data_IF_136721819017
#
_entry.id   IF_136721819017
#
_cell.length_a   1.000
_cell.length_b   1.000
_cell.length_c   1.000
_cell.angle_alpha   90.00
_cell.angle_beta   90.00
_cell.angle_gamma   90.00
#
_symmetry.space_group_name_H-M   'P 1'
#
loop_
_entity.id
_entity.type
_entity.pdbx_description
1 polymer ?
#
# COMPACT_ATOMS: atom_id res chain seq x y z
N UNK A 1 -65.58 -13.36 -16.46
CA UNK A 1 -64.73 -12.16 -17.50
C UNK A 1 -63.25 -12.03 -16.69
N UNK A 2 -62.59 -12.74 -16.23
CA UNK A 2 -61.47 -13.15 -15.49
C UNK A 2 -60.09 -12.94 -16.48
N UNK A 3 -59.69 -11.81 -16.12
CA UNK A 3 -58.13 -11.54 -16.84
C UNK A 3 -57.01 -12.19 -16.29
N UNK A 4 -56.67 -13.26 -16.00
CA UNK A 4 -55.55 -13.68 -15.51
C UNK A 4 -54.11 -12.88 -15.78
N UNK A 5 -53.16 -12.21 -15.19
CA UNK A 5 -52.53 -11.74 -15.40
C UNK A 5 -51.18 -12.51 -15.71
N UNK A 6 -50.38 -12.77 -16.64
CA UNK A 6 -49.12 -14.07 -16.35
C UNK A 6 -48.15 -13.37 -16.32
N UNK A 7 -47.70 -13.62 -14.98
CA UNK A 7 -46.23 -12.65 -14.08
C UNK A 7 -45.26 -13.98 -15.17
N UNK A 8 -44.51 -12.76 -16.14
CA UNK A 8 -43.26 -13.80 -16.26
C UNK A 8 -42.27 -13.80 -15.33
N UNK A 9 -41.51 -14.62 -14.62
CA UNK A 9 -40.71 -14.52 -13.85
C UNK A 9 -39.31 -14.72 -14.71
N UNK A 10 -38.77 -13.93 -15.20
CA UNK A 10 -37.06 -13.70 -15.80
C UNK A 10 -36.03 -14.68 -14.91
N UNK A 11 -35.98 -15.71 -14.76
CA UNK A 11 -34.87 -16.15 -14.08
C UNK A 11 -33.46 -16.45 -14.86
N UNK A 12 -32.70 -15.25 -14.43
CA UNK A 12 -31.34 -14.82 -14.27
C UNK A 12 -30.65 -16.24 -14.45
N UNK A 13 -30.24 -17.16 -14.72
CA UNK A 13 -29.38 -18.04 -14.16
C UNK A 13 -28.09 -17.26 -14.36
N UNK A 14 -27.13 -16.81 -13.18
CA UNK A 14 -26.06 -16.39 -13.52
C UNK A 14 -25.77 -17.87 -13.32
N UNK A 15 -24.97 -18.76 -14.44
CA UNK A 15 -23.82 -19.08 -14.51
C UNK A 15 -22.79 -18.78 -14.11
N UNK A 16 -22.36 -19.35 -12.73
CA UNK A 16 -21.03 -18.67 -12.27
C UNK A 16 -19.87 -19.97 -12.98
N UNK A 17 -19.68 -19.03 -13.95
CA UNK A 17 -18.59 -20.04 -14.92
C UNK A 17 -17.18 -19.46 -13.91
N UNK A 18 -16.79 -20.11 -12.79
CA UNK A 18 -16.08 -20.22 -12.00
C UNK A 18 -14.79 -20.50 -13.21
N UNK A 19 -14.31 -19.62 -13.85
CA UNK A 19 -12.84 -19.92 -14.61
C UNK A 19 -12.25 -19.44 -13.31
N UNK A 20 -11.52 -20.55 -12.62
CA UNK A 20 -10.58 -20.26 -12.07
C UNK A 20 -9.35 -20.44 -13.00
N UNK A 21 -8.92 -19.34 -13.35
CA UNK A 21 -7.70 -18.92 -14.22
C UNK A 21 -7.15 -19.37 -12.98
N UNK A 22 -6.49 -20.25 -12.72
CA UNK A 22 -5.34 -20.52 -11.85
C UNK A 22 -4.75 -19.62 -11.97
N UNK A 23 -4.32 -18.53 -11.09
CA UNK A 23 -3.47 -17.15 -11.05
C UNK A 23 -2.19 -17.67 -10.79
N UNK A 24 -1.54 -17.68 -12.29
CA UNK A 24 -0.48 -18.29 -12.42
C UNK A 24 0.75 -17.13 -11.67
N UNK A 25 0.59 -18.14 -10.17
CA UNK A 25 1.79 -16.95 -8.99
C UNK A 25 2.87 -18.19 -9.99
N UNK A 26 3.92 -17.26 -10.43
CA UNK A 26 5.50 -17.85 -10.93
C UNK A 26 6.08 -18.38 -9.48
N UNK A 27 6.58 -19.84 -9.91
CA UNK A 27 7.25 -20.57 -8.85
C UNK A 27 7.57 -19.93 -7.86
N UNK A 28 8.19 -20.42 -6.92
CA UNK A 28 8.98 -19.63 -6.23
C UNK A 28 10.01 -19.56 -6.40
N UNK A 29 11.05 -18.65 -6.30
CA UNK A 29 12.43 -18.44 -7.40
C UNK A 29 12.65 -18.29 -8.63
N UNK A 30 11.49 -18.45 -9.29
CA UNK A 30 11.51 -18.44 -10.64
C UNK A 30 11.41 -16.71 -11.35
N UNK A 31 11.69 -16.42 -12.32
CA UNK A 31 11.71 -15.56 -13.45
C UNK A 31 11.07 -14.48 -13.17
N UNK A 32 10.10 -14.24 -12.37
CA UNK A 32 8.72 -13.19 -12.20
C UNK A 32 9.95 -12.17 -11.59
N UNK A 33 11.12 -12.22 -10.70
CA UNK A 33 12.12 -11.43 -10.61
C UNK A 33 12.96 -10.88 -11.62
N UNK A 34 12.85 -11.44 -12.65
CA UNK A 34 13.81 -11.31 -13.66
C UNK A 34 12.51 -10.67 -14.67
N UNK A 35 12.52 -9.21 -14.51
CA UNK A 35 11.19 -8.14 -15.12
C UNK A 35 11.91 -8.45 -16.72
N UNK A 36 10.97 -8.63 -17.66
CA UNK A 36 11.88 -8.18 -19.43
C UNK A 36 11.83 -7.27 -19.32
N UNK A 37 12.43 -6.45 -20.81
CA UNK A 37 12.47 -5.30 -20.44
C UNK A 37 11.46 -4.57 -20.92
N UNK A 38 11.25 -3.18 -20.93
CA UNK A 38 10.15 -2.29 -20.77
C UNK A 38 9.57 -1.92 -22.38
N UNK A 39 8.43 -2.33 -22.37
CA UNK A 39 7.92 -2.11 -24.13
C UNK A 39 8.22 -0.71 -24.52
N UNK A 40 8.35 -0.31 -25.77
CA UNK A 40 8.87 0.45 -26.46
C UNK A 40 7.71 1.82 -25.51
N UNK A 41 8.07 2.71 -25.32
CA UNK A 41 7.20 3.90 -24.76
C UNK A 41 6.09 4.64 -25.49
N UNK A 42 4.97 4.32 -25.61
CA UNK A 42 3.70 4.92 -26.14
C UNK A 42 3.62 6.30 -25.53
N UNK A 43 2.89 7.25 -26.47
CA UNK A 43 2.69 8.22 -26.15
C UNK A 43 1.62 8.88 -25.45
N UNK A 44 2.03 9.34 -24.14
CA UNK A 44 0.94 9.66 -22.86
C UNK A 44 0.12 10.59 -23.30
N UNK A 45 -1.14 9.93 -22.49
CA UNK A 45 -2.09 10.84 -22.54
C UNK A 45 -2.54 11.91 -21.22
N UNK A 46 -3.06 12.89 -22.00
CA UNK A 46 -2.56 13.92 -21.41
C UNK A 46 -3.59 13.86 -19.39
N UNK A 47 -4.05 12.94 -19.66
CA UNK A 47 -4.19 12.86 -17.74
C UNK A 47 -3.14 11.39 -17.43
N UNK A 48 -1.96 10.95 -18.14
CA UNK A 48 -1.38 10.51 -18.01
C UNK A 48 -0.11 11.36 -17.64
N UNK A 49 0.27 12.17 -18.10
CA UNK A 49 0.73 13.17 -18.40
C UNK A 49 0.47 13.93 -16.71
N UNK A 50 -0.60 14.41 -17.05
CA UNK A 50 -1.39 15.19 -15.31
C UNK A 50 -0.86 14.24 -13.99
N UNK A 51 -0.82 12.81 -14.12
CA UNK A 51 -0.64 12.09 -12.97
C UNK A 51 1.37 11.74 -13.01
N UNK A 52 2.04 12.34 -13.73
CA UNK A 52 3.36 11.83 -14.24
C UNK A 52 3.40 10.62 -14.33
N UNK A 53 2.32 9.71 -14.84
CA UNK A 53 2.68 8.28 -15.67
C UNK A 53 2.99 8.17 -16.94
N UNK A 54 3.74 6.97 -17.43
CA UNK A 54 4.06 6.53 -18.69
C UNK A 54 3.07 5.89 -19.04
N UNK A 55 2.83 6.16 -20.46
CA UNK A 55 1.60 5.20 -21.33
C UNK A 55 2.33 3.85 -21.71
N UNK A 56 3.74 3.70 -21.93
CA UNK A 56 4.01 2.96 -22.88
C UNK A 56 4.60 1.34 -22.08
N UNK A 57 4.09 1.17 -21.12
CA UNK A 57 4.83 0.11 -20.47
C UNK A 57 3.77 -1.12 -20.69
N UNK A 58 3.67 -1.88 -20.92
CA UNK A 58 3.36 -3.15 -21.32
C UNK A 58 3.03 -3.81 -19.48
N UNK A 59 1.68 -3.42 -19.19
CA UNK A 59 1.08 -3.81 -17.50
C UNK A 59 1.17 -5.28 -17.81
N UNK A 60 1.52 -6.38 -16.50
CA UNK A 60 1.23 -7.52 -16.87
C UNK A 60 -0.46 -7.72 -17.37
N UNK A 61 -0.77 -8.66 -17.48
CA UNK A 61 -2.10 -9.24 -17.98
C UNK A 61 -3.10 -8.90 -16.66
N UNK A 62 -4.24 -8.11 -17.33
CA UNK A 62 -5.39 -7.97 -15.87
C UNK A 62 -5.62 -8.33 -15.27
N UNK A 63 -5.88 -9.94 -16.00
CA UNK A 63 -6.45 -11.10 -14.41
C UNK A 63 -5.16 -11.53 -13.37
N UNK A 64 -3.93 -10.90 -13.87
CA UNK A 64 -2.91 -11.62 -13.05
C UNK A 64 -2.87 -9.51 -12.03
N UNK A 65 -3.66 -8.59 -12.15
CA UNK A 65 -3.89 -7.61 -11.57
C UNK A 65 -4.83 -7.52 -10.39
N UNK A 66 -6.06 -8.01 -10.91
CA UNK A 66 -7.23 -8.29 -10.51
C UNK A 66 -6.92 -8.39 -8.74
N UNK A 67 -7.73 -7.85 -7.77
CA UNK A 67 -7.86 -7.60 -6.55
C UNK A 67 -9.17 -9.23 -6.23
N UNK A 68 -8.85 -9.96 -5.63
CA UNK A 68 -9.23 -11.01 -4.78
C UNK A 68 -10.04 -10.54 -3.67
N UNK A 69 -11.44 -11.33 -3.57
CA UNK A 69 -11.79 -11.23 -2.40
C UNK A 69 -11.90 -12.41 -1.59
N UNK A 70 -11.52 -12.31 -0.11
CA UNK A 70 -11.59 -13.42 0.52
C UNK A 70 -12.66 -14.06 1.35
N UNK A 71 -12.99 -15.38 0.90
CA UNK A 71 -14.29 -15.59 1.20
C UNK A 71 -14.47 -16.08 2.66
N UNK A 72 -13.16 -15.66 3.96
CA UNK A 72 -13.55 -15.71 5.34
C UNK A 72 -13.50 -14.65 5.64
N UNK A 73 -14.39 -13.45 4.66
CA UNK A 73 -14.47 -11.80 5.36
C UNK A 73 -15.48 -12.24 5.74
N UNK A 74 -16.32 -11.73 7.18
CA UNK A 74 -16.99 -11.34 7.71
C UNK A 74 -18.03 -10.09 6.83
N UNK A 75 -19.79 -10.95 6.92
CA UNK A 75 -20.78 -10.13 6.38
C UNK A 75 -21.14 -8.57 6.93
N UNK A 76 -21.51 -7.63 6.42
CA UNK A 76 -21.76 -6.87 7.25
C UNK A 76 -23.18 -6.84 7.29
N UNK A 77 -23.89 -6.72 8.68
CA UNK A 77 -25.41 -6.59 8.88
C UNK A 77 -25.34 -5.50 10.16
N UNK A 78 -25.93 -4.76 10.17
CA UNK A 78 -26.31 -3.52 10.64
C UNK A 78 -26.93 -3.30 11.80
N UNK A 79 -26.32 -3.05 12.89
CA UNK A 79 -27.12 -3.47 14.34
C UNK A 79 -28.45 -2.71 14.61
N UNK A 80 -29.21 -4.45 14.93
CA UNK A 80 -30.89 -4.32 14.54
C UNK A 80 -31.45 -2.60 15.60
N UNK A 81 -32.30 -2.03 15.24
CA UNK A 81 -32.48 -0.75 16.15
C UNK A 81 -31.90 0.58 16.15
N UNK A 82 -30.45 0.45 15.87
CA UNK A 82 -29.61 1.47 15.95
C UNK A 82 -30.08 2.37 14.75
N UNK A 83 -31.05 3.63 15.07
CA UNK A 83 -30.98 5.02 13.96
C UNK A 83 -29.85 5.71 14.66
N UNK A 84 -28.79 5.40 13.79
CA UNK A 84 -27.30 6.25 13.87
C UNK A 84 -27.41 7.45 13.11
N UNK A 85 -26.91 8.50 13.87
CA UNK A 85 -26.70 9.91 13.25
C UNK A 85 -25.95 10.04 13.93
N UNK A 86 -25.25 11.16 12.14
CA UNK A 86 -23.72 11.64 12.49
C UNK A 86 -23.47 12.88 11.80
N UNK A 87 -22.70 13.71 11.69
CA UNK A 87 -22.27 15.04 11.01
C UNK A 87 -20.68 14.73 10.73
N UNK A 88 -19.86 14.25 9.84
CA UNK A 88 -18.06 13.96 10.16
C UNK A 88 -17.57 14.65 9.27
N UNK A 89 -16.35 15.34 9.19
CA UNK A 89 -15.55 16.08 8.52
C UNK A 89 -14.63 14.91 7.75
N UNK A 90 -14.29 14.70 6.78
CA UNK A 90 -13.18 13.65 6.23
C UNK A 90 -12.61 14.27 5.34
N UNK A 91 -11.39 13.75 4.86
CA UNK A 91 -10.43 13.49 3.56
C UNK A 91 -9.94 12.44 3.14
N UNK A 92 -9.72 12.48 2.30
CA UNK A 92 -8.65 11.23 1.69
C UNK A 92 -7.39 11.43 0.77
N UNK A 93 -6.62 11.18 0.91
CA UNK A 93 -5.45 11.44 0.36
C UNK A 93 -5.72 11.27 -0.96
N UNK A 94 -4.41 12.23 -1.84
CA UNK A 94 -4.88 12.34 -3.69
C UNK A 94 -5.12 11.22 -4.63
N UNK A 95 -5.02 9.99 -4.17
CA UNK A 95 -5.39 8.78 -5.16
C UNK A 95 -6.45 7.88 -4.22
N UNK A 96 -7.14 8.29 -3.10
CA UNK A 96 -8.43 7.75 -2.52
C UNK A 96 -9.48 8.45 -2.09
N UNK A 97 -9.59 9.46 -3.31
CA UNK A 97 -11.16 10.19 -2.85
C UNK A 97 -12.39 9.55 -3.48
N UNK A 98 -12.25 8.78 -4.84
CA UNK A 98 -12.91 7.51 -5.14
C UNK A 98 -13.51 6.52 -4.19
N UNK A 99 -12.07 5.92 -3.98
CA UNK A 99 -12.71 4.99 -2.81
C UNK A 99 -13.36 5.09 -1.61
N UNK A 100 -13.27 6.19 -1.22
CA UNK A 100 -13.83 6.86 0.38
C UNK A 100 -14.94 7.35 -0.05
N UNK A 101 -15.47 8.25 -1.32
CA UNK A 101 -16.73 8.36 -1.42
C UNK A 101 -17.66 7.39 -1.76
N UNK A 102 -17.29 5.81 -2.50
CA UNK A 102 -18.04 4.86 -2.59
C UNK A 102 -18.64 4.41 -1.34
N UNK A 103 -17.45 4.15 -0.38
CA UNK A 103 -17.99 3.55 1.10
C UNK A 103 -18.88 4.23 1.95
N UNK A 104 -18.98 5.90 1.50
CA UNK A 104 -19.59 6.16 2.22
C UNK A 104 -20.90 6.11 1.42
N UNK A 105 -20.92 6.40 -0.02
CA UNK A 105 -22.03 6.35 -0.55
C UNK A 105 -23.15 4.88 -0.61
N UNK A 106 -22.39 3.92 -0.25
CA UNK A 106 -22.72 2.65 0.21
C UNK A 106 -22.97 2.58 1.58
N UNK A 107 -22.30 2.84 2.40
CA UNK A 107 -22.94 3.15 3.73
C UNK A 107 -24.13 3.44 4.13
N UNK A 108 -24.35 5.26 3.62
CA UNK A 108 -25.60 6.08 3.58
C UNK A 108 -26.79 5.22 3.64
N UNK A 109 -26.65 3.97 2.61
CA UNK A 109 -27.84 2.86 2.07
C UNK A 109 -28.32 2.61 3.52
N UNK A 110 -27.42 1.87 4.33
CA UNK A 110 -28.11 1.56 5.45
C UNK A 110 -28.05 2.07 6.97
N UNK A 111 -27.47 3.33 6.96
CA UNK A 111 -27.80 4.39 7.44
C UNK A 111 -27.79 6.02 7.43
N UNK A 112 -29.01 6.47 6.44
CA UNK A 112 -29.43 7.10 6.10
C UNK A 112 -29.34 8.68 6.85
N UNK A 113 -29.14 8.79 8.12
CA UNK A 113 -29.00 9.54 9.22
C UNK A 113 -27.45 9.91 9.56
N UNK A 114 -26.32 9.46 8.81
CA UNK A 114 -25.15 9.37 8.73
C UNK A 114 -24.98 10.26 8.00
N UNK A 115 -24.06 11.44 8.00
CA UNK A 115 -23.27 12.06 6.93
C UNK A 115 -21.86 11.97 7.11
N UNK A 116 -21.08 12.11 6.05
CA UNK A 116 -19.56 12.03 5.68
C UNK A 116 -19.59 12.87 4.75
N UNK A 117 -18.80 14.03 4.87
CA UNK A 117 -18.21 14.65 3.86
C UNK A 117 -16.55 14.51 3.41
N UNK A 118 -16.42 13.69 2.77
CA UNK A 118 -14.88 13.83 2.34
C UNK A 118 -14.87 14.43 1.28
N UNK A 119 -13.95 15.65 1.16
CA UNK A 119 -13.19 17.06 0.54
C UNK A 119 -12.77 17.96 1.72
N UNK A 120 -11.84 18.46 0.77
CA UNK A 120 -11.17 18.06 -0.24
C UNK A 120 -10.12 16.94 0.03
N UNK A 121 -9.84 16.72 -1.47
CA UNK A 121 -8.61 15.29 -1.55
C UNK A 121 -6.90 16.26 -1.03
N UNK A 122 -6.46 16.03 0.21
CA UNK A 122 -5.34 16.38 0.49
C UNK A 122 -4.08 15.22 -0.14
N UNK A 123 -3.22 15.68 -0.38
CA UNK A 123 -1.83 15.06 -0.42
C UNK A 123 -1.65 14.59 1.19
N UNK A 124 -0.72 13.32 1.22
CA UNK A 124 -0.94 12.47 2.32
C UNK A 124 -0.56 12.78 3.59
N UNK A 125 0.37 13.86 3.53
CA UNK A 125 0.90 14.86 4.43
C UNK A 125 -0.39 15.79 5.13
N UNK A 126 -0.77 16.18 4.39
CA UNK A 126 -1.32 17.46 4.42
C UNK A 126 -2.94 16.96 5.76
N UNK A 127 -3.50 15.93 4.63
CA UNK A 127 -4.45 15.50 5.58
C UNK A 127 -4.18 15.18 7.56
N UNK A 128 -2.74 14.41 7.37
CA UNK A 128 -2.61 14.14 8.63
C UNK A 128 -2.98 15.87 9.79
N UNK A 129 -1.99 16.52 9.08
CA UNK A 129 -1.95 17.76 9.91
C UNK A 129 -2.98 18.38 9.91
N UNK A 130 -4.49 18.45 9.07
CA UNK A 130 -5.64 18.75 9.27
C UNK A 130 -6.56 17.91 10.98
N UNK A 131 -6.21 16.67 10.50
CA UNK A 131 -6.41 15.60 11.61
C UNK A 131 -6.17 16.43 12.98
N UNK A 132 -4.60 16.47 13.42
CA UNK A 132 -3.90 17.00 13.96
C UNK A 132 -4.65 18.45 14.86
N UNK A 133 -5.11 19.27 14.14
CA UNK A 133 -5.59 20.79 14.24
C UNK A 133 -7.12 20.25 14.46
N UNK A 134 -7.53 18.99 14.08
CA UNK A 134 -9.27 19.17 14.57
C UNK A 134 -10.00 19.37 13.81
N UNK A 135 -9.76 20.26 12.61
CA UNK A 135 -10.62 20.03 11.51
C UNK A 135 -11.24 18.80 10.72
N UNK A 136 -11.02 17.88 10.81
CA UNK A 136 -11.44 16.73 10.68
C UNK A 136 -11.66 15.79 11.53
N UNK A 137 -12.46 14.84 11.32
CA UNK A 137 -12.91 13.87 12.43
C UNK A 137 -11.93 12.65 12.27
N UNK A 138 -12.13 12.37 10.91
CA UNK A 138 -10.74 11.03 10.59
C UNK A 138 -10.25 11.83 8.95
N UNK A 139 -9.00 10.91 8.56
CA UNK A 139 -8.43 10.77 7.38
C UNK A 139 -8.30 9.45 6.86
N UNK A 140 -8.38 9.47 5.40
CA UNK A 140 -7.85 8.17 4.57
C UNK A 140 -6.13 8.44 3.97
N UNK A 141 -5.59 7.90 4.54
CA UNK A 141 -4.16 8.05 4.30
C UNK A 141 -3.60 6.74 3.61
N UNK A 142 -3.15 6.83 2.29
CA UNK A 142 -2.21 5.92 1.81
C UNK A 142 -1.00 5.24 2.19
N UNK A 143 -0.22 5.26 3.59
CA UNK A 143 0.81 5.28 4.08
C UNK A 143 0.46 5.61 5.76
N UNK A 144 1.33 4.64 6.45
CA UNK A 144 0.77 5.31 7.98
C UNK A 144 0.87 6.42 8.51
N UNK A 145 0.69 7.01 9.19
CA UNK A 145 1.17 8.30 10.00
C UNK A 145 2.82 9.01 9.84
N UNK A 146 3.15 9.75 9.35
CA UNK A 146 4.84 10.02 9.81
C UNK A 146 4.98 9.62 11.38
N UNK A 147 6.01 10.02 12.17
CA UNK A 147 6.90 10.10 13.65
C UNK A 147 6.28 11.72 13.61
N UNK A 148 6.51 12.59 12.66
CA UNK A 148 5.82 13.74 13.40
C UNK A 148 5.20 14.31 13.27
N UNK A 149 3.76 13.60 12.55
CA UNK A 149 2.17 13.63 12.50
C UNK A 149 2.12 13.12 14.36
N UNK A 150 2.27 11.91 14.22
CA UNK A 150 2.31 11.06 15.74
C UNK A 150 2.02 12.22 16.84
N UNK A 151 3.80 12.47 16.48
CA UNK A 151 4.14 13.44 18.24
C UNK A 151 3.52 14.60 17.84
N UNK A 152 3.24 15.04 16.79
CA UNK A 152 2.58 16.47 16.90
C UNK A 152 1.26 16.41 17.65
N UNK A 153 0.69 15.25 16.92
CA UNK A 153 -0.97 14.49 17.71
C UNK A 153 -1.01 14.52 19.22
N UNK A 154 0.29 13.69 19.68
CA UNK A 154 0.50 13.27 20.93
C UNK A 154 0.59 15.11 22.14
N UNK A 155 1.31 15.36 21.28
CA UNK A 155 1.52 16.60 21.71
C UNK A 155 0.66 17.24 22.31
N UNK A 156 -0.47 17.42 21.32
CA UNK A 156 -1.96 18.39 21.50
C UNK A 156 -2.95 17.85 22.22
N UNK A 157 -2.49 15.85 21.82
CA UNK A 157 -3.85 15.42 22.56
C UNK A 157 -3.68 14.49 23.63
N UNK A 158 -2.20 14.19 24.27
CA UNK A 158 -1.42 13.58 25.02
C UNK A 158 -1.55 12.15 25.16
N UNK A 159 -1.65 11.36 23.90
CA UNK A 159 -1.73 10.01 23.16
C UNK A 159 -2.06 9.97 21.86
N UNK A 160 -1.60 9.21 20.96
CA UNK A 160 -1.13 8.69 19.40
C UNK A 160 -2.64 8.56 19.24
N UNK A 161 -2.71 8.99 17.73
CA UNK A 161 -4.29 8.96 16.97
C UNK A 161 -4.56 6.98 16.74
N UNK A 162 -5.86 6.87 16.70
CA UNK A 162 -5.97 5.61 16.21
C UNK A 162 -5.79 5.36 14.75
N UNK A 163 -4.74 4.54 14.08
CA UNK A 163 -4.85 4.35 12.90
C UNK A 163 -5.43 2.80 12.32
N UNK A 164 -6.18 2.64 11.43
CA UNK A 164 -6.55 1.40 10.95
C UNK A 164 -6.39 0.98 9.78
N UNK A 165 -6.08 -0.06 9.52
CA UNK A 165 -5.77 -0.73 7.97
C UNK A 165 -7.04 -0.74 7.73
N UNK A 166 -7.11 -0.03 6.62
CA UNK A 166 -8.88 -0.43 6.03
C UNK A 166 -8.98 -0.66 4.52
N UNK A 167 -7.34 -0.71 3.68
CA UNK A 167 -7.43 -1.70 2.59
C UNK A 167 -5.96 -1.52 2.32
N UNK A 168 -5.81 -2.53 1.29
CA UNK A 168 -3.98 -2.86 1.09
C UNK A 168 -3.83 -1.77 -0.27
N UNK A 169 -2.78 -1.58 -0.58
CA UNK A 169 -2.36 -1.04 -1.98
C UNK A 169 -3.09 -1.53 -3.02
N UNK A 170 -2.17 -1.28 -4.22
CA UNK A 170 -2.26 -1.97 -5.26
C UNK A 170 -0.53 -3.13 -5.38
N UNK A 171 -0.82 -3.90 -6.14
CA UNK A 171 -0.07 -5.13 -6.41
C UNK A 171 1.34 -3.86 -7.59
N UNK A 172 0.67 -4.19 -8.56
CA UNK A 172 1.33 -3.28 -10.16
C UNK A 172 0.90 -2.23 -10.68
N UNK A 173 0.19 -1.49 -9.84
CA UNK A 173 -0.28 -0.79 -10.51
C UNK A 173 -0.30 0.69 -10.83
N UNK A 174 0.18 1.32 -12.24
CA UNK A 174 0.72 2.59 -12.36
C UNK A 174 0.46 3.53 -11.71
N UNK A 175 1.02 4.69 -10.73
CA UNK A 175 0.35 5.92 -10.11
C UNK A 175 -0.85 5.07 -8.92
N UNK A 176 -0.89 4.42 -8.39
CA UNK A 176 -1.72 3.61 -7.35
C UNK A 176 -0.82 2.91 -6.58
N UNK A 177 -0.34 3.45 -5.72
CA UNK A 177 0.07 2.96 -4.48
C UNK A 177 0.51 1.36 -4.27
N UNK A 178 0.92 1.03 -5.10
CA UNK A 178 1.71 0.12 -5.95
C UNK A 178 2.87 -0.78 -4.55
N UNK A 179 3.23 -1.42 -4.59
CA UNK A 179 3.96 -2.54 -3.75
C UNK A 179 5.76 -1.88 -3.88
N UNK A 180 6.73 -1.53 -3.08
CA UNK A 180 8.12 -0.97 -3.82
C UNK A 180 8.81 -2.31 -3.36
N UNK A 181 9.43 -2.56 -4.36
CA UNK A 181 10.82 -3.73 -4.76
C UNK A 181 12.42 -2.80 -4.10
N UNK A 182 13.15 -3.54 -3.94
CA UNK A 182 14.41 -2.96 -3.64
C UNK A 182 14.83 -4.38 -4.63
N UNK A 183 16.11 -3.66 -6.03
CA UNK A 183 16.33 -4.63 -6.74
C UNK A 183 17.79 -4.20 -6.96
N UNK A 184 18.34 -5.16 -7.72
CA UNK A 184 19.81 -5.47 -8.25
C UNK A 184 19.81 -5.90 -9.84
N UNK A 185 21.20 -5.68 -10.06
CA UNK A 185 21.06 -6.25 -11.18
C UNK A 185 20.84 -7.73 -11.20
N UNK A 186 20.69 -8.29 -12.04
CA UNK A 186 20.27 -10.04 -12.44
C UNK A 186 21.40 -10.50 -11.81
N UNK A 187 22.85 -9.73 -12.42
CA UNK A 187 23.69 -11.06 -12.50
C UNK A 187 24.51 -10.84 -10.87
N UNK A 188 24.13 -10.22 -9.87
CA UNK A 188 24.92 -10.05 -8.33
C UNK A 188 23.88 -10.98 -7.44
N UNK A 189 24.58 -11.75 -6.91
CA UNK A 189 24.46 -13.06 -6.29
C UNK A 189 23.47 -13.28 -5.01
N UNK A 190 23.33 -11.61 -4.57
CA UNK A 190 22.47 -11.23 -3.24
C UNK A 190 21.62 -11.89 -3.61
N UNK A 191 20.89 -12.40 -2.68
CA UNK A 191 19.20 -13.03 -2.78
C UNK A 191 18.35 -12.33 -1.83
N UNK A 192 18.51 -11.64 -0.98
CA UNK A 192 17.46 -11.61 -0.64
C UNK A 192 18.68 -10.06 1.09
N UNK A 193 17.68 -9.25 1.28
CA UNK A 193 18.07 -8.41 2.17
C UNK A 193 17.04 -8.03 3.55
N UNK A 194 17.49 -7.68 4.48
CA UNK A 194 17.06 -7.47 5.72
C UNK A 194 16.57 -5.61 5.87
N UNK A 195 15.71 -5.26 6.42
CA UNK A 195 15.67 -3.97 7.09
C UNK A 195 16.93 -3.03 7.59
N UNK A 196 17.28 -3.82 8.60
CA UNK A 196 18.71 -3.56 9.56
C UNK A 196 19.74 -3.08 8.22
N UNK A 197 20.01 -4.28 7.48
CA UNK A 197 21.09 -4.14 6.03
C UNK A 197 20.31 -2.71 5.35
N UNK A 198 19.34 -2.66 4.82
CA UNK A 198 19.24 -1.69 3.84
C UNK A 198 19.16 -0.05 4.76
N UNK A 199 18.75 -0.28 6.31
CA UNK A 199 19.28 1.07 6.87
C UNK A 199 20.70 1.11 7.05
N UNK A 200 21.49 0.32 6.97
CA UNK A 200 22.96 0.00 6.86
C UNK A 200 23.66 0.98 5.81
N UNK A 201 22.87 0.46 4.27
CA UNK A 201 22.95 0.86 3.39
C UNK A 201 23.00 2.17 3.15
N UNK A 202 21.30 2.87 2.88
CA UNK A 202 20.67 4.26 2.88
C UNK A 202 20.58 4.96 3.81
N UNK A 203 21.04 4.90 4.96
CA UNK A 203 20.84 5.53 6.26
C UNK A 203 22.10 6.34 6.69
N UNK A 204 21.93 7.23 6.88
CA UNK A 204 22.68 8.44 7.95
C UNK A 204 22.66 8.07 9.53
N UNK A 205 21.41 8.05 10.04
CA UNK A 205 20.83 7.28 11.25
C UNK A 205 21.37 6.56 11.73
N UNK A 206 21.03 5.42 10.94
CA UNK A 206 21.23 3.70 11.75
C UNK A 206 20.39 3.60 12.85
N UNK A 207 19.28 4.29 12.73
CA UNK A 207 18.52 3.71 14.01
C UNK A 207 17.75 2.38 13.80
N UNK A 208 18.54 1.35 13.20
CA UNK A 208 18.29 0.08 13.36
C UNK A 208 19.64 -0.90 14.18
N UNK A 209 20.40 0.17 14.47
CA UNK A 209 21.69 -0.42 15.25
C UNK A 209 22.90 -1.39 14.19
N UNK A 210 22.65 -1.05 12.87
CA UNK A 210 23.34 -2.19 11.83
C UNK A 210 24.28 -0.98 12.00
N UNK A 211 25.96 -1.27 11.36
CA UNK A 211 27.06 -0.72 10.93
C UNK A 211 26.80 -0.07 9.47
N UNK A 212 27.26 1.38 9.29
CA UNK A 212 27.13 1.66 7.88
C UNK A 212 27.71 0.43 6.97
N UNK A 213 27.18 0.49 5.65
CA UNK A 213 27.59 -1.13 4.76
C UNK A 213 27.36 0.13 3.73
N UNK A 214 29.29 -0.30 3.19
CA UNK A 214 29.81 0.43 1.57
C UNK A 214 29.65 -0.33 0.35
N UNK A 215 30.17 -1.96 1.17
CA UNK A 215 30.73 -2.57 -0.13
C UNK A 215 29.66 -4.32 0.14
N UNK A 216 29.56 -4.59 -0.83
CA UNK A 216 28.80 -5.83 -1.14
C UNK A 216 29.15 -6.91 0.21
N UNK A 217 29.88 -6.94 0.62
CA UNK A 217 31.20 -7.92 1.67
C UNK A 217 30.18 -7.18 2.70
N UNK A 218 30.64 -6.15 2.73
CA UNK A 218 29.43 -5.83 4.23
C UNK A 218 28.14 -6.45 4.52
N UNK A 219 27.32 -6.51 3.15
CA UNK A 219 26.10 -7.31 3.41
C UNK A 219 26.07 -9.05 3.22
N UNK A 220 27.73 -9.34 3.36
CA UNK A 220 27.88 -10.70 3.39
C UNK A 220 28.05 -12.11 2.09
N UNK A 221 28.85 -10.87 0.89
CA UNK A 221 28.91 -11.65 0.00
C UNK A 221 30.87 -11.79 0.39
N UNK A 222 31.13 -12.61 -0.78
CA UNK A 222 32.40 -13.33 -0.54
C UNK A 222 33.02 -12.98 -1.85
N UNK A 223 34.41 -13.17 -2.43
CA UNK A 223 35.25 -13.62 -3.02
C UNK A 223 34.93 -12.52 -3.87
N UNK A 224 35.02 -12.41 -5.51
CA UNK A 224 34.82 -11.08 -6.16
C UNK A 224 34.03 -9.53 -5.67
N UNK A 225 33.31 -10.53 -5.05
CA UNK A 225 31.94 -9.63 -4.40
C UNK A 225 32.29 -8.76 -3.03
N UNK A 226 33.54 -9.14 -2.57
CA UNK A 226 33.57 -9.02 -1.03
C UNK A 226 33.64 -7.26 -1.07
N UNK A 227 34.83 -7.03 -2.23
CA UNK A 227 35.60 -5.13 -1.59
C UNK A 227 34.68 -4.61 -2.77
N UNK A 228 33.91 -5.05 -3.63
CA UNK A 228 32.88 -4.27 -4.62
C UNK A 228 32.53 -3.23 -4.10
N UNK A 229 32.39 -1.39 -4.04
CA UNK A 229 31.14 -1.11 -3.21
C UNK A 229 29.86 -1.22 -3.84
N UNK A 230 28.93 -1.12 -3.06
CA UNK A 230 27.24 -1.07 -3.40
C UNK A 230 27.29 0.76 -4.18
N UNK A 231 26.87 0.52 -5.14
CA UNK A 231 26.00 1.83 -5.68
C UNK A 231 24.67 2.18 -5.41
N UNK A 232 24.58 2.90 -5.02
CA UNK A 232 22.91 3.48 -4.74
C UNK A 232 21.91 4.24 -5.43
N UNK A 233 21.13 3.85 -5.48
CA UNK A 233 19.94 4.50 -6.75
C UNK A 233 18.53 4.82 -5.76
N UNK A 234 18.20 5.58 -6.14
CA UNK A 234 16.99 6.01 -5.62
C UNK A 234 16.11 6.62 -6.05
N UNK A 235 14.71 7.30 -5.75
CA UNK A 235 14.06 8.38 -5.80
C UNK A 235 14.21 9.50 -5.71
N UNK A 236 14.14 10.69 -5.78
CA UNK A 236 14.63 12.08 -5.07
C UNK A 236 13.61 12.24 -3.69
N UNK A 237 14.16 12.55 -2.91
CA UNK A 237 13.44 13.72 -2.08
C UNK A 237 12.21 14.05 -2.28
N UNK A 238 10.80 13.86 -1.58
CA UNK A 238 9.26 14.42 -1.64
C UNK A 238 8.43 13.77 -2.75
N UNK A 239 9.38 12.05 -3.10
CA UNK A 239 8.40 11.11 -3.91
C UNK A 239 7.99 10.46 -2.83
N UNK A 240 6.55 10.04 -3.14
CA UNK A 240 6.04 9.31 -2.53
C UNK A 240 6.57 7.85 -2.20
N UNK A 241 7.35 7.24 -3.31
CA UNK A 241 8.12 6.25 -2.85
C UNK A 241 9.04 6.41 -2.04
N UNK A 242 9.67 7.44 -1.85
CA UNK A 242 11.29 7.60 -0.95
C UNK A 242 10.84 7.84 0.48
N UNK A 243 9.43 8.69 0.46
CA UNK A 243 9.02 8.82 2.04
C UNK A 243 8.58 7.79 2.40
N UNK A 244 7.52 7.26 1.76
CA UNK A 244 7.34 5.33 2.13
C UNK A 244 8.93 4.67 2.48
N UNK A 245 10.03 4.56 1.84
CA UNK A 245 10.78 3.45 2.01
C UNK A 245 10.97 4.46 3.21
N UNK A 246 11.85 5.55 3.22
CA UNK A 246 12.22 6.86 4.48
C UNK A 246 11.64 5.63 6.07
N UNK A 247 10.24 5.97 5.83
CA UNK A 247 9.40 5.79 6.97
C UNK A 247 9.62 3.96 7.32
N UNK A 248 9.22 3.18 6.70
CA UNK A 248 9.48 1.99 6.46
C UNK A 248 10.34 1.34 7.29
N UNK A 249 11.95 1.56 6.38
CA UNK A 249 13.41 0.89 6.44
C UNK A 249 13.86 2.19 7.38
N UNK A 250 14.06 3.17 6.90
CA UNK A 250 15.22 4.15 8.03
C UNK A 250 14.79 4.88 9.27
N UNK A 251 13.56 4.54 9.12
CA UNK A 251 12.64 5.35 10.77
C UNK A 251 12.13 3.94 11.27
N UNK A 252 12.02 4.60 12.93
CA UNK A 252 11.94 3.30 14.07
C UNK A 252 10.95 4.19 14.81
N UNK A 253 9.59 3.24 15.61
CA UNK A 253 9.35 4.44 16.54
C UNK A 253 9.65 5.24 16.97
N UNK A 254 9.00 6.69 17.17
CA UNK A 254 9.63 7.92 17.41
C UNK A 254 11.06 8.80 17.06
N UNK A 255 11.30 7.99 15.91
CA UNK A 255 12.50 8.45 15.36
C UNK A 255 12.49 8.14 13.87
N UNK A 256 12.66 9.25 12.99
CA UNK A 256 12.81 9.42 11.45
C UNK A 256 14.13 9.39 11.05
N UNK A 257 14.03 8.36 10.20
CA UNK A 257 15.19 7.70 9.59
C UNK A 257 15.71 9.08 8.59
N UNK A 258 17.01 9.83 7.83
CA UNK A 258 17.75 10.09 7.43
C UNK A 258 18.32 9.55 6.19
N UNK A 259 18.21 10.01 4.99
CA UNK A 259 19.01 9.42 4.15
C UNK A 259 20.68 9.81 4.11
N UNK A 260 21.53 9.03 4.01
CA UNK A 260 22.69 9.47 3.67
C UNK A 260 23.09 10.43 2.05
N UNK A 261 24.61 10.54 2.39
CA UNK A 261 24.90 11.44 1.24
C UNK A 261 25.55 10.23 0.30
N UNK A 262 25.72 10.44 -0.90
CA UNK A 262 26.43 10.02 -2.23
C UNK A 262 24.79 9.14 -3.11
N UNK A 263 24.27 9.14 -2.61
CA UNK A 263 22.49 8.35 -3.42
C UNK A 263 22.62 9.11 -4.96
N UNK A 264 22.91 8.23 -5.92
CA UNK A 264 22.42 8.89 -7.31
C UNK A 264 20.66 8.73 -7.14
N UNK A 265 20.20 9.69 -7.39
CA UNK A 265 18.65 10.19 -7.04
C UNK A 265 18.01 10.40 -8.62
N UNK A 266 17.47 9.54 -8.91
CA UNK A 266 16.19 9.87 -10.20
C UNK A 266 15.61 11.20 -9.81
N UNK A 267 15.51 11.92 -10.92
CA UNK A 267 13.81 12.96 -10.35
C UNK A 267 12.72 12.27 -10.42
N UNK A 268 12.80 11.17 -10.95
CA UNK A 268 11.39 10.06 -11.26
C UNK A 268 11.61 8.39 -11.19
N UNK A 269 10.86 7.64 -10.85
CA UNK A 269 10.90 6.12 -10.99
C UNK A 269 11.33 5.10 -12.37
N UNK A 270 11.02 6.14 -13.41
CA UNK A 270 10.80 5.75 -14.92
C UNK A 270 12.18 5.25 -15.23
N UNK A 271 13.52 5.58 -14.92
CA UNK A 271 14.77 5.14 -15.21
C UNK A 271 15.69 4.40 -14.40
N UNK A 272 14.81 3.96 -13.13
CA UNK A 272 15.54 3.49 -11.94
C UNK A 272 16.00 2.20 -12.24
N UNK A 273 15.10 1.09 -13.23
CA UNK A 273 15.67 0.10 -13.39
C UNK A 273 16.23 0.26 -14.50
N UNK A 274 16.05 0.84 -15.03
CA UNK A 274 17.15 1.07 -16.79
C UNK A 274 19.00 0.74 -16.25
N UNK A 275 18.69 1.82 -14.82
CA UNK A 275 20.30 2.02 -14.16
C UNK A 275 20.59 1.30 -13.55
N UNK A 276 19.98 0.65 -12.53
CA UNK A 276 20.48 -0.85 -12.06
C UNK A 276 20.80 -1.98 -13.01
N UNK A 277 20.07 -1.85 -14.16
CA UNK A 277 20.22 -2.90 -15.33
C UNK A 277 21.52 -3.07 -15.70
N UNK A 278 22.16 -1.64 -16.04
CA UNK A 278 23.12 -1.22 -16.42
C UNK A 278 24.60 -1.35 -15.33
N UNK A 279 24.34 -0.99 -14.19
CA UNK A 279 25.01 -1.38 -13.25
C UNK A 279 25.35 -2.52 -12.39
N UNK A 280 26.28 -3.13 -12.38
CA UNK A 280 26.34 -4.62 -11.92
C UNK A 280 26.41 -4.79 -10.11
N UNK A 281 26.66 -3.46 -9.58
CA UNK A 281 26.51 -2.86 -8.29
C UNK A 281 25.87 -1.94 -7.96
N UNK A 282 24.71 -1.80 -8.66
CA UNK A 282 23.74 -0.92 -8.08
C UNK A 282 22.48 -1.33 -7.10
N UNK A 283 22.34 -1.00 -6.63
CA UNK A 283 20.97 -1.56 -5.75
C UNK A 283 20.00 0.14 -5.27
N UNK A 284 18.75 0.06 -5.81
CA UNK A 284 17.52 0.55 -6.14
C UNK A 284 16.32 0.02 -5.16
N UNK A 285 15.67 1.36 -5.21
CA UNK A 285 14.03 1.16 -4.63
C UNK A 285 12.95 1.76 -5.54
N UNK A 286 12.35 0.97 -6.07
CA UNK A 286 11.12 1.32 -6.98
C UNK A 286 9.77 0.64 -6.79
N UNK A 287 8.71 1.04 -7.29
CA UNK A 287 7.63 0.49 -7.54
C UNK A 287 7.37 -0.57 -8.34
N UNK A 288 7.23 -1.36 -8.17
CA UNK A 288 6.40 -2.75 -8.85
C UNK A 288 5.85 -2.81 -10.31
N UNK A 289 5.37 -1.54 -10.30
CA UNK A 289 4.92 -1.67 -11.77
C UNK A 289 5.35 -1.00 -13.02
N UNK A 290 7.23 -0.45 -12.04
CA UNK A 290 7.88 0.62 -13.15
C UNK A 290 9.10 0.03 -13.29
N UNK A 291 9.26 -1.21 -12.69
CA UNK A 291 10.26 -2.55 -13.22
C UNK A 291 10.00 -2.56 -14.92
N UNK A 292 10.93 -2.23 -15.71
CA UNK A 292 10.87 -2.35 -16.87
C UNK A 292 11.86 -2.58 -17.74
N UNK A 293 13.04 -2.86 -17.37
CA UNK A 293 14.73 -3.66 -17.48
C UNK A 293 14.61 -4.70 -16.47
N UNK A 294 15.74 -5.84 -17.18
CA UNK A 294 15.75 -6.69 -16.68
C UNK A 294 16.96 -6.76 -15.31
N UNK A 295 15.70 -6.26 -14.27
CA UNK A 295 16.29 -6.78 -12.88
C UNK A 295 16.27 -7.88 -11.99
N UNK A 296 16.85 -7.74 -10.87
CA UNK A 296 16.20 -9.13 -10.06
C UNK A 296 15.64 -8.13 -8.51
N UNK A 297 14.25 -8.46 -7.83
CA UNK A 297 14.02 -7.99 -7.68
C UNK A 297 14.21 -8.61 -5.72
N UNK A 298 14.25 -8.54 -4.87
CA UNK A 298 14.80 -9.25 -3.51
C UNK A 298 13.83 -9.59 -2.70
N UNK A 299 13.68 -10.59 -2.13
CA UNK A 299 12.96 -11.01 -0.89
C UNK A 299 13.53 -10.46 0.73
N UNK A 300 12.57 -9.82 1.18
CA UNK A 300 13.41 -8.72 2.24
C UNK A 300 12.58 -9.45 3.84
N UNK A 301 13.29 -8.99 4.48
CA UNK A 301 12.74 -9.53 5.77
C UNK A 301 13.04 -8.87 7.05
N UNK A 302 12.49 -8.37 7.71
CA UNK A 302 13.01 -7.57 8.90
C UNK A 302 14.08 -7.36 9.50
N UNK A 303 14.56 -8.89 10.04
CA UNK A 303 15.62 -9.02 10.48
C UNK A 303 16.68 -10.46 10.56
N UNK A 304 17.72 -10.57 10.42
CA UNK A 304 18.10 -11.56 10.10
C UNK A 304 17.45 -13.30 10.22
N UNK A 305 16.62 -13.10 11.35
CA UNK A 305 15.98 -14.38 11.37
C UNK A 305 15.06 -14.48 10.42
N UNK A 306 14.76 -13.67 9.56
CA UNK A 306 13.34 -13.73 8.84
C UNK A 306 12.13 -13.52 9.64
N UNK A 307 11.07 -13.89 9.00
CA UNK A 307 10.99 -14.55 7.84
C UNK A 307 11.45 -13.41 6.57
N UNK A 308 11.57 -14.28 5.23
CA UNK A 308 12.31 -13.31 4.51
C UNK A 308 10.66 -13.59 3.34
N UNK A 309 10.25 -12.23 2.57
CA UNK A 309 8.91 -12.39 1.57
C UNK A 309 9.59 -11.64 0.40
N UNK A 310 9.24 -12.58 -0.49
CA UNK A 310 8.90 -12.12 -1.89
C UNK A 310 7.71 -11.42 -2.35
N UNK A 311 8.00 -10.27 -3.31
CA UNK A 311 6.71 -9.36 -3.60
C UNK A 311 6.03 -10.39 -4.65
N UNK A 312 5.54 -11.43 -4.12
CA UNK A 312 4.32 -12.34 -4.79
C UNK A 312 3.09 -11.12 -4.38
N UNK A 313 1.93 -11.80 -5.35
CA UNK A 313 0.68 -10.84 -5.50
C UNK A 313 0.28 -11.57 -4.13
N UNK A 314 0.35 -12.55 -3.57
CA UNK A 314 -0.19 -13.10 -2.44
C UNK A 314 0.55 -12.36 -1.15
N UNK A 315 2.17 -12.54 -1.04
CA UNK A 315 2.57 -11.75 -0.17
C UNK A 315 2.15 -10.14 0.18
N UNK A 316 1.99 -9.51 -1.07
CA UNK A 316 1.21 -8.38 -1.46
C UNK A 316 -0.17 -7.92 -0.59
N UNK A 317 -0.75 -8.71 -0.97
CA UNK A 317 -2.26 -8.72 -0.49
C UNK A 317 -2.68 -9.49 0.86
N UNK A 318 -2.00 -9.98 1.45
CA UNK A 318 -1.71 -10.47 2.72
C UNK A 318 -0.99 -9.35 3.76
N UNK A 319 -0.30 -8.76 3.09
CA UNK A 319 0.62 -7.93 3.68
C UNK A 319 2.03 -8.62 4.17
N UNK A 320 2.15 -9.94 4.12
CA UNK A 320 3.54 -10.22 4.26
C UNK A 320 4.89 -9.86 4.19
N UNK A 321 4.62 -9.67 2.62
CA UNK A 321 6.00 -8.39 1.84
C UNK A 321 5.50 -7.24 2.75
N UNK A 322 7.16 -7.04 3.64
CA UNK A 322 6.66 -5.93 4.25
C UNK A 322 7.03 -4.74 3.62
N UNK A 323 7.27 -4.52 2.18
CA UNK A 323 6.94 -3.20 1.57
C UNK A 323 5.74 -3.14 0.66
N UNK A 324 4.81 -3.98 1.05
CA UNK A 324 3.35 -3.77 0.48
C UNK A 324 2.63 -2.17 0.94
N UNK A 325 1.84 -1.42 0.39
CA UNK A 325 1.13 -0.16 0.86
C UNK A 325 0.11 -1.03 1.58
N UNK A 326 -0.37 -0.58 2.21
CA UNK A 326 -1.53 -0.30 2.91
C UNK A 326 -2.41 1.13 2.92
N UNK A 327 -3.63 1.55 3.30
CA UNK A 327 -4.96 2.29 3.10
C UNK A 327 -5.05 2.68 4.64
N UNK A 328 -4.84 3.45 5.31
CA UNK A 328 -5.20 3.99 6.65
C UNK A 328 -6.14 4.62 6.92
N UNK A 329 -7.08 4.06 7.73
CA UNK A 329 -8.26 5.32 8.36
C UNK A 329 -7.36 5.68 9.87
N UNK A 330 -7.53 6.91 10.04
CA UNK A 330 -7.27 7.67 10.96
C UNK A 330 -7.63 8.78 11.49
N UNK A 331 -8.24 8.65 12.89
CA UNK A 331 -8.74 9.21 13.69
C UNK A 331 -8.28 9.92 15.37
N UNK A 332 -8.80 10.64 15.75
CA UNK A 332 -9.03 11.30 17.22
C UNK A 332 -9.71 10.12 17.95
N UNK A 333 -9.09 9.02 18.67
CA UNK A 333 -9.56 8.32 19.47
C UNK A 333 -9.03 8.25 21.48
N UNK A 334 -10.02 9.16 21.81
CA UNK A 334 -9.25 8.71 23.38
C UNK A 334 -9.33 7.49 23.71
N UNK A 335 -8.02 7.28 24.35
CA UNK A 335 -8.12 6.47 25.22
C UNK A 335 -9.07 5.61 26.06
N UNK A 336 -9.52 4.31 26.11
CA UNK A 336 -10.19 3.65 27.59
C UNK A 336 -12.07 4.59 27.28
N UNK A 337 -12.36 5.27 26.12
CA UNK A 337 -13.37 5.95 25.37
C UNK A 337 -13.95 4.96 24.68
N UNK A 338 -15.15 4.72 24.41
CA UNK A 338 -15.31 4.17 23.09
C UNK A 338 -15.34 5.29 21.74
N UNK A 339 -15.33 4.47 20.62
CA UNK A 339 -15.52 5.08 19.48
C UNK A 339 -17.12 5.75 19.37
N UNK A 340 -17.06 6.99 18.62
CA UNK A 340 -18.37 7.74 18.42
C UNK A 340 -19.97 5.94 17.77
N UNK A 341 -20.76 5.96 18.03
CA UNK A 341 -21.29 4.54 17.51
C UNK A 341 -21.46 4.46 15.70
N UNK A 342 -21.56 5.84 15.16
CA UNK A 342 -21.99 5.76 13.66
C UNK A 342 -20.49 5.79 12.99
N UNK A 343 -18.77 6.47 13.69
CA UNK A 343 -17.72 6.17 13.21
C UNK A 343 -17.43 4.82 13.20
N UNK A 344 -17.51 4.22 14.47
CA UNK A 344 -17.59 2.40 14.86
C UNK A 344 -17.94 1.79 13.86
N UNK A 345 -19.49 2.06 13.13
CA UNK A 345 -20.23 1.06 12.23
C UNK A 345 -19.76 1.90 10.68
N UNK A 346 -19.40 2.61 10.36
CA UNK A 346 -18.91 3.00 9.60
C UNK A 346 -18.00 2.19 8.93
N UNK A 347 -16.62 1.99 10.29
CA UNK A 347 -15.20 1.30 10.36
C UNK A 347 -15.89 -0.67 10.41
N UNK A 348 -17.08 -0.78 11.19
CA UNK A 348 -17.20 -2.14 10.71
C UNK A 348 -18.02 -2.50 9.33
N UNK A 349 -18.31 -1.80 8.58
CA UNK A 349 -19.11 -1.52 7.63
C UNK A 349 -17.60 -1.13 6.17
N UNK A 350 -16.84 -0.95 6.22
CA UNK A 350 -15.37 -0.73 5.78
C UNK A 350 -14.87 -1.90 5.18
N UNK A 351 -14.73 -2.39 6.76
CA UNK A 351 -13.93 -3.80 7.10
C UNK A 351 -14.75 -4.84 7.13
N UNK A 352 -16.15 -4.96 6.60
CA UNK A 352 -17.17 -6.26 6.10
C UNK A 352 -16.81 -6.61 4.43
N UNK A 353 -17.21 -7.79 4.26
CA UNK A 353 -16.91 -8.44 2.74
C UNK A 353 -17.86 -7.23 1.92
N UNK A 354 -19.24 -6.66 2.09
CA UNK A 354 -19.46 -5.42 1.67
C UNK A 354 -18.55 -4.47 1.19
N UNK A 355 -17.71 -4.43 2.48
CA UNK A 355 -16.89 -2.75 2.42
C UNK A 355 -15.51 -3.20 1.51
N UNK A 356 -15.69 -4.41 1.38
CA UNK A 356 -13.90 -4.65 0.59
C UNK A 356 -14.47 -5.37 -0.54
N UNK A 357 -15.57 -5.44 -0.96
CA UNK A 357 -16.21 -5.63 -1.98
C UNK A 357 -16.15 -4.15 -3.43
N UNK A 358 -16.12 -3.49 -2.82
CA UNK A 358 -16.31 -2.11 -3.13
C UNK A 358 -14.52 -1.79 -3.18
N UNK A 359 -13.48 -2.29 -2.36
CA UNK A 359 -12.44 -2.13 -2.73
C UNK A 359 -11.81 -2.84 -4.08
N UNK A 360 -12.56 -4.44 -3.91
CA UNK A 360 -12.14 -5.10 -5.53
C UNK A 360 -12.41 -4.23 -6.72
N UNK A 361 -13.75 -3.60 -6.56
CA UNK A 361 -15.00 -3.33 -7.33
C UNK A 361 -13.82 -2.19 -7.99
N UNK A 362 -13.19 -1.48 -7.71
CA UNK A 362 -11.89 -0.61 -7.90
C UNK A 362 -11.33 -0.82 -9.34
N UNK A 363 -10.68 -2.27 -8.65
CA UNK A 363 -9.50 -2.70 -9.67
C UNK A 363 -8.37 -2.29 -9.76
N UNK A 364 -8.07 -1.76 -8.12
CA UNK A 364 -6.72 -0.82 -8.09
C UNK A 364 -5.95 -1.17 -6.81
N UNK A 365 -7.48 -1.23 -5.92
CA UNK A 365 -6.48 -1.93 -4.33
C UNK A 365 -6.80 -2.59 -4.31
N UNK A 366 -5.76 -4.24 -3.25
CA UNK A 366 -6.12 -4.88 -2.64
C UNK A 366 -6.62 -5.23 -1.32
N UNK A 367 -8.32 -5.55 -1.41
CA UNK A 367 -8.90 -6.27 -0.25
C UNK A 367 -8.35 -6.66 0.72
N UNK A 368 -8.32 -6.55 2.12
CA UNK A 368 -7.61 -6.91 3.45
C UNK A 368 -8.61 -8.31 3.04
N UNK A 369 -7.60 -9.40 3.41
CA UNK A 369 -7.62 -10.65 4.12
C UNK A 369 -8.13 -10.85 5.65
N UNK A 370 -9.58 -11.75 5.65
CA UNK A 370 -10.04 -12.06 7.00
C UNK A 370 -9.07 -11.67 7.97
N UNK A 371 -8.21 -12.41 8.13
CA UNK A 371 -7.19 -11.97 9.42
C UNK A 371 -6.41 -10.83 9.38
N UNK A 372 -6.24 -10.01 8.67
CA UNK A 372 -6.00 -8.30 8.76
C UNK A 372 -7.80 -7.77 8.95
N UNK A 373 -8.36 -7.83 8.54
CA UNK A 373 -9.77 -7.48 9.27
C UNK A 373 -9.65 -7.53 10.84
N UNK A 374 -10.04 -9.08 10.99
CA UNK A 374 -9.67 -9.16 12.49
C UNK A 374 -8.64 -8.32 13.37
N UNK A 375 -7.29 -8.20 12.77
CA UNK A 375 -6.67 -7.31 13.19
C UNK A 375 -6.94 -5.71 13.35
N UNK A 376 -7.59 -5.32 12.55
CA UNK A 376 -8.14 -3.73 12.33
C UNK A 376 -9.24 -3.70 13.00
N UNK A 377 -10.55 -4.49 13.11
CA UNK A 377 -11.23 -4.69 14.05
C UNK A 377 -11.07 -4.74 15.82
N UNK A 378 -9.91 -5.61 15.88
CA UNK A 378 -9.15 -5.66 17.18
C UNK A 378 -8.90 -4.60 17.88
N UNK A 379 -8.13 -3.56 16.82
CA UNK A 379 -7.92 -1.63 17.43
C UNK A 379 -8.98 -0.96 17.83
N UNK A 380 -10.38 -1.59 16.90
CA UNK A 380 -11.69 -0.50 17.61
C UNK A 380 -11.92 -1.09 18.90
N UNK A 381 -11.49 -1.73 19.49
CA UNK A 381 -12.26 -2.44 20.72
C UNK A 381 -11.26 -1.99 21.86
N UNK A 382 -9.70 -1.39 21.64
CA UNK A 382 -8.82 -0.64 22.60
C UNK A 382 -9.33 0.51 22.82
#
# INVERSE_FOLDING_TARGET
MTKLATALAVVISLAAASSAAAQQTPPPGAVEWLLPPAAPVKPQSDEEKQRGMSSGRDLPPLELLQPTLDPGLPSYQPRAGAKLQGHFKAAASDVLPALAKAWVAAFRVYHPGVRIDVDPPYAGSLGAKELVKGNLDFVFVSRELKPDDISDFHTKFGYDPLSVPVSGGSYRHFGFLDAVGFIVNKDNPIERLTFDQLDALYSSTHFRGAPAATTWGDLGLTGEWASKPVHLVGVKPWNGFEEFIRQRVLSTPGHRGEWRDGIDYSPTVFPIADKVANDRYAIAYDGLAYLNAPVKVLPVGAHAAGPFYAPSYENVASADYLLSRLIFFNLNKTPGKPLDPAAAEFLRFVLSRQGQAIVQAQRLYLPLRAGQVQSSLGLLAR
#
